data_IF_235847001135
#
_entry.id   IF_235847001135
#
_cell.length_a   1.000
_cell.length_b   1.000
_cell.length_c   1.000
_cell.angle_alpha   90.00
_cell.angle_beta   90.00
_cell.angle_gamma   90.00
#
_symmetry.space_group_name_H-M   'P 1'
#
loop_
_entity.id
_entity.type
_entity.pdbx_description
1 polymer ?
#
# COMPACT_ATOMS: atom_id res chain seq x y z
N UNK A 1 43.50 -15.05 10.16
CA UNK A 1 42.08 -14.40 9.76
C UNK A 1 41.78 -13.86 10.70
N UNK A 2 41.79 -12.94 11.39
CA UNK A 2 41.64 -11.61 12.55
C UNK A 2 39.94 -11.78 13.14
N UNK A 3 39.81 -12.09 13.82
CA UNK A 3 38.35 -12.34 14.26
C UNK A 3 36.96 -10.80 13.66
N UNK A 4 37.50 -10.04 14.41
CA UNK A 4 37.11 -8.93 14.12
C UNK A 4 36.44 -8.66 12.40
N UNK A 5 37.68 -8.75 11.69
CA UNK A 5 37.62 -8.53 10.13
C UNK A 5 36.08 -9.78 9.44
N UNK A 6 35.86 -10.82 10.34
CA UNK A 6 34.63 -11.72 10.56
C UNK A 6 33.36 -11.50 10.95
N UNK A 7 33.46 -10.74 11.95
CA UNK A 7 32.34 -10.47 12.61
C UNK A 7 31.72 -9.08 11.63
N UNK A 8 32.45 -8.09 11.25
CA UNK A 8 32.00 -6.82 10.36
C UNK A 8 31.84 -7.63 9.01
N UNK A 9 32.19 -8.71 8.38
CA UNK A 9 31.62 -9.12 6.97
C UNK A 9 30.35 -10.00 7.45
N UNK A 10 29.99 -10.00 8.04
CA UNK A 10 28.65 -11.20 8.64
C UNK A 10 27.76 -9.92 9.54
N UNK A 11 28.05 -8.47 9.65
CA UNK A 11 27.48 -7.24 10.10
C UNK A 11 27.30 -6.71 8.54
N UNK A 12 27.74 -7.12 7.79
CA UNK A 12 27.06 -6.36 6.37
C UNK A 12 26.36 -7.17 5.90
N UNK A 13 26.65 -8.35 6.06
CA UNK A 13 25.54 -9.35 4.84
C UNK A 13 24.38 -9.20 5.72
N UNK A 14 24.40 -9.58 6.81
CA UNK A 14 23.03 -9.29 7.56
C UNK A 14 22.47 -8.14 6.91
N UNK A 15 23.08 -6.88 6.87
CA UNK A 15 22.47 -5.64 6.71
C UNK A 15 21.65 -5.81 4.76
N UNK A 16 23.00 -6.07 4.12
CA UNK A 16 22.41 -6.58 2.89
C UNK A 16 21.37 -7.49 2.94
N UNK A 17 21.09 -8.53 3.29
CA UNK A 17 20.38 -9.51 3.54
C UNK A 17 18.80 -8.81 3.76
N UNK A 18 18.78 -7.61 5.05
CA UNK A 18 17.41 -6.91 5.15
C UNK A 18 16.88 -6.13 3.98
N UNK A 19 18.43 -5.00 3.48
CA UNK A 19 18.09 -4.47 2.66
C UNK A 19 17.02 -4.77 1.41
N UNK A 20 18.06 -6.06 0.61
CA UNK A 20 17.54 -6.62 -0.47
C UNK A 20 15.95 -6.91 -0.07
N UNK A 21 15.88 -8.10 1.09
CA UNK A 21 14.61 -8.47 1.24
C UNK A 21 13.36 -7.29 1.49
N UNK A 22 13.61 -6.23 2.42
CA UNK A 22 12.20 -5.05 2.23
C UNK A 22 12.36 -4.50 1.05
N UNK A 23 13.47 -4.02 0.17
CA UNK A 23 13.18 -4.01 -1.25
C UNK A 23 12.45 -4.87 -2.33
N UNK A 24 12.71 -6.47 -1.72
CA UNK A 24 11.87 -7.35 -2.58
C UNK A 24 9.96 -7.22 -2.19
N UNK A 25 10.30 -6.99 -1.03
CA UNK A 25 8.48 -6.78 -0.82
C UNK A 25 7.98 -5.72 -1.29
N UNK A 26 8.92 -4.27 -1.30
CA UNK A 26 8.12 -3.27 -2.06
C UNK A 26 8.25 -3.48 -3.40
N UNK A 27 8.96 -4.36 -4.33
CA UNK A 27 8.55 -4.50 -5.65
C UNK A 27 7.59 -5.61 -6.19
N UNK A 28 7.08 -6.55 -4.69
CA UNK A 28 6.39 -7.23 -5.10
C UNK A 28 4.82 -6.88 -4.90
N UNK A 29 4.89 -5.82 -4.24
CA UNK A 29 3.25 -5.18 -3.63
C UNK A 29 3.25 -3.96 -4.84
N UNK A 30 3.93 -3.76 -5.95
CA UNK A 30 3.70 -2.90 -6.79
C UNK A 30 3.86 -1.71 -5.96
N UNK A 31 4.58 -1.05 -4.98
CA UNK A 31 4.44 -0.25 -4.12
C UNK A 31 4.49 1.06 -5.31
N UNK A 32 3.30 2.06 -4.77
CA UNK A 32 3.15 3.23 -5.82
C UNK A 32 3.61 4.22 -5.05
N UNK A 33 4.99 4.64 -4.64
CA UNK A 33 5.82 5.71 -3.60
C UNK A 33 4.42 6.97 -3.66
N UNK A 34 4.27 7.12 -4.92
CA UNK A 34 3.49 8.62 -5.41
C UNK A 34 1.92 8.24 -6.36
N UNK A 35 1.10 8.01 -5.79
CA UNK A 35 -0.38 8.11 -6.29
C UNK A 35 -0.74 9.08 -5.78
N UNK A 36 -1.15 10.45 -6.25
CA UNK A 36 -2.12 10.81 -5.53
C UNK A 36 -3.33 10.71 -5.72
N UNK A 37 -4.26 10.71 -4.36
CA UNK A 37 -5.36 10.29 -4.35
C UNK A 37 -6.29 11.20 -3.88
N UNK A 38 -7.56 11.72 -4.41
CA UNK A 38 -8.41 12.58 -3.58
C UNK A 38 -9.46 12.25 -2.76
N UNK A 39 -9.81 12.49 -2.17
CA UNK A 39 -11.54 11.85 -1.12
C UNK A 39 -12.39 12.59 -1.99
N UNK A 40 -13.38 11.96 -2.91
CA UNK A 40 -14.62 12.54 -3.46
C UNK A 40 -15.74 12.39 -2.51
N UNK A 41 -16.23 13.40 -2.44
CA UNK A 41 -17.73 12.99 -1.24
C UNK A 41 -18.85 13.42 -2.61
N UNK A 42 -20.18 12.10 -2.24
CA UNK A 42 -21.13 12.49 -3.20
C UNK A 42 -22.34 12.22 -2.61
N UNK A 43 -23.58 12.99 -2.30
CA UNK A 43 -24.61 12.66 -1.86
C UNK A 43 -25.95 11.68 -2.79
N UNK A 44 -26.22 10.70 -2.11
CA UNK A 44 -27.39 10.21 -3.11
C UNK A 44 -28.16 9.94 -1.99
N UNK A 45 -29.77 9.95 -2.62
CA UNK A 45 -30.79 9.75 -1.88
C UNK A 45 -31.16 8.95 -1.20
N UNK A 46 -30.23 7.52 -1.63
CA UNK A 46 -30.35 6.03 -1.46
C UNK A 46 -29.00 5.82 -2.08
N UNK A 47 -28.79 4.75 -0.88
CA UNK A 47 -27.56 3.72 -1.40
C UNK A 47 -27.99 2.29 -0.71
N UNK A 48 -28.08 1.46 -1.07
CA UNK A 48 -28.93 0.32 -1.33
C UNK A 48 -27.31 -0.89 -0.69
N UNK A 49 -27.10 -2.00 -1.42
CA UNK A 49 -25.70 -2.42 -0.70
C UNK A 49 -24.84 -2.35 -0.98
N UNK A 50 -24.87 -1.12 -0.85
CA UNK A 50 -23.13 -0.59 -0.89
C UNK A 50 -22.36 -0.36 0.32
N UNK A 51 -21.35 -1.02 0.46
CA UNK A 51 -20.14 -1.17 1.17
C UNK A 51 -19.26 -0.39 1.76
N UNK A 52 -18.62 -0.37 3.23
CA UNK A 52 -17.51 0.12 2.76
C UNK A 52 -16.64 -0.70 2.71
N UNK A 53 -15.19 -0.23 1.76
CA UNK A 53 -14.18 -0.90 1.07
C UNK A 53 -15.20 -1.61 -0.53
N UNK A 54 -16.36 -1.60 -0.66
CA UNK A 54 -16.46 -2.02 -2.19
C UNK A 54 -15.61 -0.69 -3.38
N UNK A 55 -14.88 -1.45 -4.70
CA UNK A 55 -14.64 -0.41 -5.45
C UNK A 55 -15.56 0.22 -5.90
N UNK A 56 -15.07 1.19 -6.57
CA UNK A 56 -14.89 2.61 -7.30
C UNK A 56 -14.36 2.37 -8.66
N UNK A 57 -15.59 2.15 -9.35
CA UNK A 57 -15.08 1.73 -11.25
C UNK A 57 -15.26 3.15 -11.72
N UNK A 58 -13.98 3.37 -12.67
CA UNK A 58 -14.66 4.12 -14.09
C UNK A 58 -14.15 3.44 -15.12
N UNK A 59 -15.23 3.37 -16.21
CA UNK A 59 -14.99 2.65 -17.33
C UNK A 59 -14.77 1.20 -17.00
N UNK A 60 -15.38 0.37 -16.30
CA UNK A 60 -14.90 -0.74 -15.68
C UNK A 60 -13.77 -0.88 -15.19
N UNK A 61 -12.74 -0.25 -14.69
CA UNK A 61 -11.47 -0.13 -14.44
C UNK A 61 -11.90 0.52 -12.46
N UNK A 62 -11.20 -0.44 -11.73
CA UNK A 62 -10.96 0.43 -10.44
C UNK A 62 -10.46 1.42 -10.56
N UNK A 63 -10.79 2.37 -9.52
CA UNK A 63 -9.74 3.27 -9.25
C UNK A 63 -9.54 3.79 -8.35
N UNK A 64 -10.63 3.55 -7.16
CA UNK A 64 -10.46 3.41 -5.80
C UNK A 64 -11.54 1.93 -4.96
N UNK A 65 -11.78 2.91 -3.34
CA UNK A 65 -12.60 1.73 -2.83
C UNK A 65 -13.52 3.23 -1.62
N UNK A 66 -14.99 2.69 -1.46
CA UNK A 66 -15.08 3.65 -0.59
C UNK A 66 -14.73 3.35 0.39
N UNK A 67 -14.42 4.77 1.18
CA UNK A 67 -13.90 4.47 2.79
C UNK A 67 -15.60 5.39 3.68
N UNK A 68 -16.03 5.72 3.33
CA UNK A 68 -16.91 6.13 4.45
C UNK A 68 -18.45 5.96 4.02
N UNK A 69 -19.26 5.67 4.71
CA UNK A 69 -20.70 6.40 4.34
C UNK A 69 -20.89 6.85 5.38
N UNK A 70 -21.75 8.29 5.20
CA UNK A 70 -22.67 8.65 6.24
C UNK A 70 -23.92 9.49 5.72
N UNK A 71 -24.48 9.24 7.05
CA UNK A 71 -26.30 9.72 6.62
C UNK A 71 -26.13 11.16 7.17
N UNK A 72 -26.35 12.24 6.02
CA UNK A 72 -26.59 13.62 5.94
C UNK A 72 -28.42 13.53 5.93
N UNK A 73 -28.37 14.99 6.90
CA UNK A 73 -29.90 15.48 6.90
C UNK A 73 -30.02 16.47 7.59
#
# INVERSE_FOLDING_TARGET
MDKHTAELKVGILVILALVIFGYGILWIKDYKFRVEHYALEVLFPRVGNLDVGDPVSVLGVDKGEIKEIRLEG
#
